data_IF_774230244870
#
_entry.id   IF_774230244870
#
_cell.length_a   1.000
_cell.length_b   1.000
_cell.length_c   1.000
_cell.angle_alpha   90.00
_cell.angle_beta   90.00
_cell.angle_gamma   90.00
#
_symmetry.space_group_name_H-M   'P 1'
#
loop_
_entity.id
_entity.type
_entity.pdbx_description
1 polymer ?
#
# COMPACT_ATOMS: atom_id res chain seq x y z
N UNK A 1 22.22 1.62 -1.98
CA UNK A 1 21.55 2.83 -2.11
C UNK A 1 20.47 3.35 -1.20
N UNK A 2 20.81 4.72 -0.78
CA UNK A 2 20.40 5.61 0.43
C UNK A 2 18.98 6.04 0.04
N UNK A 3 17.98 4.74 0.44
CA UNK A 3 16.82 5.44 0.65
C UNK A 3 16.50 6.74 1.88
N UNK A 4 16.93 7.95 1.39
CA UNK A 4 16.67 8.86 2.16
C UNK A 4 15.06 9.56 2.00
N UNK A 5 14.27 9.02 2.69
CA UNK A 5 12.56 9.72 2.62
C UNK A 5 13.24 11.66 2.05
N UNK A 6 12.37 11.44 1.15
CA UNK A 6 12.41 12.98 0.60
C UNK A 6 10.94 13.81 1.34
N UNK A 7 11.21 14.64 1.67
CA UNK A 7 10.18 15.20 2.43
C UNK A 7 8.85 15.27 1.84
N UNK A 8 8.02 14.94 2.45
CA UNK A 8 6.41 14.55 2.38
C UNK A 8 5.75 16.17 1.37
N UNK A 9 5.46 15.97 0.30
CA UNK A 9 4.95 17.30 -0.40
C UNK A 9 3.60 17.65 0.22
N UNK A 10 3.37 18.18 0.33
CA UNK A 10 2.55 19.47 0.45
C UNK A 10 0.61 19.18 -0.24
N UNK A 11 0.31 17.77 0.44
CA UNK A 11 -0.52 17.01 -0.28
C UNK A 11 -0.73 15.48 0.08
N UNK A 12 0.64 14.73 0.28
CA UNK A 12 1.06 13.78 0.79
C UNK A 12 0.32 13.36 2.43
N UNK A 13 -0.90 12.28 1.89
CA UNK A 13 -1.74 11.99 3.24
C UNK A 13 -0.95 10.71 4.14
N UNK A 14 -0.60 9.50 3.00
CA UNK A 14 -0.26 8.46 3.29
C UNK A 14 0.98 7.77 2.76
N UNK A 15 1.84 6.75 3.55
CA UNK A 15 2.65 6.40 2.62
C UNK A 15 2.48 4.71 3.02
N UNK A 16 2.59 3.94 2.15
CA UNK A 16 2.14 2.57 2.33
C UNK A 16 3.74 1.78 1.53
N UNK A 17 4.24 1.07 1.88
CA UNK A 17 5.12 0.31 1.63
C UNK A 17 4.63 -1.07 1.45
N UNK A 18 4.69 -1.70 0.17
CA UNK A 18 4.52 -3.10 -0.43
C UNK A 18 5.73 -4.01 -0.64
N UNK A 19 5.71 -5.36 -0.80
CA UNK A 19 6.40 -6.17 -1.26
C UNK A 19 6.34 -6.45 -2.71
N UNK A 20 6.79 -6.81 -3.66
CA UNK A 20 6.37 -7.01 -5.03
C UNK A 20 5.28 -8.21 -5.27
N UNK A 21 6.01 -9.36 -4.28
CA UNK A 21 5.33 -10.42 -4.64
C UNK A 21 4.08 -10.37 -3.61
N UNK A 22 3.64 -10.00 -2.43
CA UNK A 22 2.83 -9.46 -1.73
C UNK A 22 1.81 -8.73 -2.27
N UNK A 23 2.19 -7.71 -3.22
CA UNK A 23 1.22 -6.99 -4.24
C UNK A 23 0.59 -7.67 -5.14
N UNK A 24 1.03 -8.76 -5.67
CA UNK A 24 0.49 -9.45 -6.99
C UNK A 24 -0.40 -10.93 -6.00
N UNK A 25 -0.04 -11.04 -4.75
CA UNK A 25 -1.02 -11.89 -3.86
C UNK A 25 -2.38 -11.10 -3.68
N UNK A 26 -1.82 -9.72 -2.87
CA UNK A 26 -2.74 -9.18 -2.80
C UNK A 26 -4.30 -8.53 -3.71
N UNK A 27 -3.30 -8.67 -4.99
CA UNK A 27 -4.30 -8.31 -5.95
C UNK A 27 -4.97 -9.42 -6.40
N UNK A 28 -4.55 -10.86 -6.07
CA UNK A 28 -4.99 -11.62 -6.83
C UNK A 28 -6.32 -12.64 -5.91
N UNK A 29 -6.43 -11.64 -4.52
CA UNK A 29 -7.16 -11.53 -3.60
C UNK A 29 -6.72 -13.06 -2.67
N UNK A 30 -5.27 -13.59 -2.37
CA UNK A 30 -5.08 -14.71 -1.83
C UNK A 30 -4.33 -14.00 -0.71
N UNK A 31 -4.26 -12.55 -0.05
CA UNK A 31 -3.50 -12.24 1.14
C UNK A 31 -4.76 -11.09 1.56
N UNK A 32 -5.12 -11.16 2.69
CA UNK A 32 -6.02 -9.43 3.18
C UNK A 32 -4.90 -8.68 3.06
N UNK A 33 -5.32 -7.33 2.73
CA UNK A 33 -4.90 -5.88 2.35
C UNK A 33 -3.75 -5.59 4.01
N UNK A 34 -4.35 -5.52 5.09
CA UNK A 34 -3.44 -5.78 6.25
C UNK A 34 -2.30 -5.98 6.63
N UNK A 35 -2.54 -7.25 5.95
CA UNK A 35 -0.85 -8.27 6.29
C UNK A 35 -0.37 -8.16 4.92
N UNK A 36 -0.57 -7.56 3.85
CA UNK A 36 -0.05 -7.24 2.64
C UNK A 36 0.77 -6.27 2.72
N UNK A 37 0.92 -5.21 3.30
CA UNK A 37 1.80 -4.08 3.73
C UNK A 37 3.06 -4.29 4.72
N UNK A 38 4.00 -4.11 3.78
CA UNK A 38 5.41 -4.19 4.84
C UNK A 38 5.95 -2.89 5.46
N UNK A 39 5.34 -1.86 5.33
CA UNK A 39 5.10 -0.48 5.93
C UNK A 39 4.18 0.13 5.63
N UNK A 40 3.70 1.03 6.71
CA UNK A 40 2.53 1.94 6.51
C UNK A 40 2.95 3.38 7.37
N UNK A 41 2.82 4.72 7.07
CA UNK A 41 2.79 5.82 7.36
C UNK A 41 1.35 6.81 7.19
N UNK A 42 1.31 7.70 8.06
CA UNK A 42 0.26 8.75 8.03
C UNK A 42 -1.40 8.09 7.84
N UNK A 43 -1.92 8.44 7.20
CA UNK A 43 -3.41 8.35 7.43
C UNK A 43 -4.09 6.95 7.19
N UNK A 44 -4.62 6.17 8.34
CA UNK A 44 -4.80 4.95 8.12
C UNK A 44 -5.82 4.51 7.12
N UNK A 45 -6.91 5.59 7.33
CA UNK A 45 -8.20 5.11 6.09
C UNK A 45 -7.59 5.34 5.18
N UNK A 46 -6.59 6.21 4.79
CA UNK A 46 -6.40 6.27 3.20
C UNK A 46 -5.68 4.97 2.56
N UNK A 47 -4.68 4.31 3.75
CA UNK A 47 -3.61 3.44 3.31
C UNK A 47 -4.83 2.24 3.29
N UNK A 48 -5.58 1.98 3.86
CA UNK A 48 -6.78 0.70 4.06
C UNK A 48 -7.61 1.20 2.78
N UNK A 49 -7.89 2.06 2.45
CA UNK A 49 -8.67 2.38 1.21
C UNK A 49 -8.05 1.89 -0.51
N UNK A 50 -7.24 2.69 -0.41
CA UNK A 50 -5.34 2.08 -1.68
C UNK A 50 -5.80 0.46 -1.32
N UNK A 51 -4.84 -0.16 -0.42
CA UNK A 51 -5.19 -1.62 -0.05
C UNK A 51 -6.19 -2.31 -0.61
N UNK A 52 -7.21 -1.89 -0.37
CA UNK A 52 -8.45 -2.81 -0.27
C UNK A 52 -8.85 -2.20 -2.36
N UNK A 53 -8.57 -1.14 -2.65
CA UNK A 53 -8.63 -1.08 -3.82
C UNK A 53 -7.55 -1.69 -5.18
N UNK A 54 -6.57 -2.03 -3.93
CA UNK A 54 -5.52 -2.97 -5.19
C UNK A 54 -6.10 -4.25 -4.91
N UNK A 55 -6.64 -4.89 -3.78
CA UNK A 55 -7.28 -6.33 -3.85
C UNK A 55 -8.26 -6.23 -4.93
N UNK A 56 -8.90 -5.26 -4.93
CA UNK A 56 -10.28 -5.10 -6.11
C UNK A 56 -9.56 -5.56 -7.48
N UNK A 57 -8.74 -5.08 -8.63
CA UNK A 57 -8.50 -4.69 -9.44
C UNK A 57 -8.19 -5.94 -10.42
N UNK A 58 -8.18 -7.17 -10.05
CA UNK A 58 -8.33 -8.27 -10.66
C UNK A 58 -9.63 -8.49 -11.31
N UNK A 59 -10.80 -7.60 -10.66
CA UNK A 59 -12.18 -8.10 -10.96
C UNK A 59 -12.63 -7.10 -11.89
N UNK A 60 -12.17 -5.94 -12.11
CA UNK A 60 -12.44 -4.93 -13.20
C UNK A 60 -12.23 -5.38 -14.70
#
# INVERSE_FOLDING_TARGET
ASDTPSAPDDGEVAHVALDGVEFCQLVAGHVPPEEAAAGQLGDREAIRDVLFAAASMSRM
#
